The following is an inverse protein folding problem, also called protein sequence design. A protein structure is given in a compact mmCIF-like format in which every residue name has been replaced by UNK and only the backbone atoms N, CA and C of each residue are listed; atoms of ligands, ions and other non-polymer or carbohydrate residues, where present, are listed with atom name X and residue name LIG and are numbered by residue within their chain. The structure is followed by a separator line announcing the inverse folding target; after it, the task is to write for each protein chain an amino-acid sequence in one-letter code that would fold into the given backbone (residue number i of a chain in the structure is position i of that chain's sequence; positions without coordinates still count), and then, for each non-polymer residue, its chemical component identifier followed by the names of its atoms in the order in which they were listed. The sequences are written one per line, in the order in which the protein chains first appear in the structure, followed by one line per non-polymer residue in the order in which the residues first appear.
data_IF_105141793003
#
_entry.id   IF_105141793003
#
_cell.length_a   1.000
_cell.length_b   1.000
_cell.length_c   1.000
_cell.angle_alpha   90.00
_cell.angle_beta   90.00
_cell.angle_gamma   90.00
#
_symmetry.space_group_name_H-M   'P 1'
#
loop_
_entity.id
_entity.type
_entity.pdbx_description
1 polymer ?
#
# COMPACT_ATOMS: atom_id res chain seq x y z
N UNK A 1 -6.39 -8.03 3.90
CA UNK A 1 -5.20 -8.52 2.78
C UNK A 1 -4.93 -9.80 2.62
N UNK A 2 -4.12 -9.82 3.86
CA UNK A 2 -3.41 -11.99 4.07
C UNK A 2 -4.69 -13.03 3.34
N UNK A 3 -5.94 -12.75 3.74
CA UNK A 3 -6.71 -13.98 3.68
C UNK A 3 -7.34 -13.73 2.16
N UNK A 4 -7.54 -12.95 1.62
CA UNK A 4 -7.53 -12.38 0.12
C UNK A 4 -6.67 -12.60 -0.69
N UNK A 5 -5.23 -12.11 0.15
CA UNK A 5 -4.12 -13.20 -1.04
C UNK A 5 -4.33 -14.91 -1.17
N UNK A 6 -4.31 -15.48 0.14
CA UNK A 6 -4.78 -16.83 0.45
C UNK A 6 -5.88 -17.68 -0.82
N UNK A 7 -6.95 -16.60 -0.39
CA UNK A 7 -8.07 -16.75 -0.89
C UNK A 7 -7.72 -16.92 -3.07
N UNK A 8 -7.10 -15.79 -3.00
CA UNK A 8 -6.93 -15.63 -4.54
C UNK A 8 -5.63 -16.67 -4.93
N UNK A 9 -4.46 -17.03 -4.53
CA UNK A 9 -3.55 -17.70 -4.82
C UNK A 9 -3.94 -19.14 -4.45
N UNK A 10 -5.03 -19.59 -3.83
CA UNK A 10 -5.29 -20.91 -3.81
C UNK A 10 -6.54 -21.33 -5.20
N UNK A 11 -6.74 -20.10 -6.19
CA UNK A 11 -7.36 -20.47 -7.21
C UNK A 11 -6.73 -20.63 -8.61
N UNK A 12 -5.59 -20.20 -8.52
CA UNK A 12 -4.60 -20.06 -9.53
C UNK A 12 -3.86 -21.37 -9.57
N UNK A 13 -3.39 -22.25 -10.52
CA UNK A 13 -2.65 -23.39 -10.82
C UNK A 13 -1.37 -23.19 -10.99
N UNK A 14 -0.80 -21.66 -11.75
CA UNK A 14 0.41 -21.22 -11.24
C UNK A 14 0.23 -19.98 -10.71
N UNK A 15 1.07 -19.97 -9.59
CA UNK A 15 0.96 -18.10 -8.85
C UNK A 15 2.11 -17.75 -9.71
N UNK A 16 2.66 -18.22 -10.44
CA UNK A 16 4.19 -17.10 -10.83
C UNK A 16 3.70 -16.79 -12.12
N UNK A 17 2.74 -16.94 -12.52
CA UNK A 17 1.91 -15.55 -13.60
C UNK A 17 1.64 -14.20 -13.23
N UNK A 18 1.61 -13.99 -11.30
CA UNK A 18 2.00 -12.86 -11.44
C UNK A 18 3.22 -11.92 -11.23
N UNK A 19 3.56 -12.83 -11.38
CA UNK A 19 5.10 -11.78 -11.69
C UNK A 19 5.35 -11.25 -13.17
N UNK A 20 4.63 -11.75 -14.42
CA UNK A 20 4.49 -11.01 -15.74
C UNK A 20 5.92 -11.35 -16.39
N UNK A 21 6.28 -10.08 -16.89
CA UNK A 21 6.98 -9.64 -17.19
C UNK A 21 8.44 -9.98 -16.77
N UNK A 22 8.39 -9.60 -15.27
CA UNK A 22 9.67 -9.41 -14.22
C UNK A 22 10.63 -10.38 -14.72
N UNK A 23 12.10 -10.09 -14.23
CA UNK A 23 13.34 -11.21 -15.08
C UNK A 23 12.73 -11.87 -13.57
N UNK A 24 13.61 -13.32 -13.71
CA UNK A 24 13.61 -13.96 -12.08
C UNK A 24 14.46 -13.78 -11.54
N UNK A 25 15.76 -13.07 -11.84
CA UNK A 25 17.00 -12.25 -11.65
C UNK A 25 16.81 -11.13 -10.32
N UNK A 26 15.55 -10.41 -10.70
CA UNK A 26 14.92 -9.14 -9.61
C UNK A 26 13.72 -9.93 -8.73
N UNK A 27 13.23 -10.93 -9.22
CA UNK A 27 12.73 -11.20 -7.52
C UNK A 27 13.28 -11.38 -5.86
N UNK A 28 14.62 -11.57 -6.52
CA UNK A 28 15.88 -11.76 -5.74
C UNK A 28 15.97 -9.95 -4.63
N UNK A 29 15.61 -9.42 -5.29
CA UNK A 29 16.26 -7.68 -5.03
C UNK A 29 14.19 -7.65 -4.54
N UNK A 30 13.08 -7.58 -5.44
CA UNK A 30 12.15 -7.32 -4.75
C UNK A 30 11.34 -8.17 -3.53
N UNK A 31 11.50 -9.50 -3.39
CA UNK A 31 10.89 -10.16 -2.39
C UNK A 31 11.38 -9.72 -1.23
N UNK A 32 12.75 -8.90 -0.85
CA UNK A 32 13.52 -8.58 0.39
C UNK A 32 12.13 -6.84 0.99
N UNK A 33 11.73 -6.28 -0.54
CA UNK A 33 11.31 -5.33 -0.30
C UNK A 33 9.81 -5.62 0.15
N UNK A 34 9.09 -6.68 -0.33
CA UNK A 34 7.75 -7.48 0.08
C UNK A 34 7.85 -7.39 1.17
N UNK A 35 8.46 -8.14 1.97
CA UNK A 35 8.68 -8.37 3.84
C UNK A 35 9.04 -6.75 4.82
N UNK A 36 10.19 -5.52 4.06
CA UNK A 36 10.30 -4.51 4.39
C UNK A 36 8.72 -4.03 4.35
N UNK A 37 8.17 -3.74 3.80
CA UNK A 37 6.99 -3.25 3.04
C UNK A 37 5.93 -3.98 4.02
N UNK A 38 5.86 -4.95 4.53
CA UNK A 38 4.72 -5.53 5.81
C UNK A 38 5.62 -5.22 7.42
N UNK A 39 7.20 -5.37 7.40
CA UNK A 39 7.77 -5.06 8.25
C UNK A 39 7.03 -3.00 8.39
N UNK A 40 7.27 -2.29 7.50
CA UNK A 40 6.38 -0.41 7.43
C UNK A 40 5.58 -0.61 7.60
N UNK A 41 4.31 -1.42 7.20
CA UNK A 41 2.80 -0.78 7.65
C UNK A 41 2.80 -1.71 9.18
N UNK A 42 3.37 -2.42 9.50
CA UNK A 42 3.35 -2.73 10.80
C UNK A 42 4.13 -1.97 12.41
N UNK A 43 5.07 -1.22 11.63
CA UNK A 43 5.43 0.05 11.74
C UNK A 43 4.44 1.03 12.46
N UNK A 44 4.08 1.54 10.90
CA UNK A 44 2.72 2.18 11.00
C UNK A 44 1.56 2.04 11.99
N UNK A 45 1.06 1.02 11.80
CA UNK A 45 0.20 0.66 12.57
C UNK A 45 -0.10 0.43 14.17
N UNK A 46 1.41 -0.36 14.32
CA UNK A 46 1.25 -0.32 15.61
C UNK A 46 1.42 1.11 16.53
N UNK A 47 1.81 2.20 15.66
CA UNK A 47 2.25 3.44 16.50
C UNK A 47 0.83 4.23 16.41
N UNK A 48 0.13 3.99 15.13
CA UNK A 48 -1.14 4.69 15.53
C UNK A 48 -2.15 4.16 16.18
N UNK A 49 -2.35 2.98 16.30
CA UNK A 49 -3.34 2.13 17.23
C UNK A 49 -2.47 2.46 18.80
N UNK A 50 -1.04 2.49 19.11
CA UNK A 50 -0.80 1.87 20.24
C UNK A 50 0.21 2.68 21.00
N UNK A 51 0.54 3.93 20.55
CA UNK A 51 1.23 4.82 20.60
C UNK A 51 0.69 5.99 20.98
N UNK A 52 0.00 6.36 20.05
CA UNK A 52 -0.86 7.81 19.66
C UNK A 52 -2.04 7.67 20.65
N UNK A 53 -2.22 8.82 21.68
CA UNK A 53 -3.45 8.97 22.51
C UNK A 53 -4.96 9.13 21.24
N UNK A 54 -5.66 8.97 21.59
CA UNK A 54 -6.98 9.32 20.48
C UNK A 54 -6.97 10.86 19.99
N UNK A 55 -6.96 11.89 21.54
CA UNK A 55 -7.16 12.94 21.27
C UNK A 55 -5.49 13.75 19.98
N UNK A 56 -4.75 13.09 20.24
CA UNK A 56 -3.48 13.21 19.18
C UNK A 56 -3.42 12.57 17.44
N UNK A 57 -4.64 11.64 17.60
CA UNK A 57 -5.06 11.24 16.39
C UNK A 57 -6.06 12.02 15.84
N UNK A 58 -7.10 12.63 16.50
CA UNK A 58 -8.05 13.43 16.01
C UNK A 58 -7.57 14.79 15.59
N UNK A 59 -6.03 15.47 16.23
CA UNK A 59 -5.35 16.27 15.83
C UNK A 59 -4.44 16.07 14.60
N UNK A 60 -4.15 15.11 13.84
CA UNK A 60 -3.84 14.62 12.92
C UNK A 60 -4.33 15.44 11.56
N UNK A 61 -2.99 16.45 10.90
CA UNK A 61 -3.74 16.89 9.65
C UNK A 61 -2.77 17.03 8.34
N UNK A 62 -3.42 17.44 7.07
CA UNK A 62 -2.67 17.47 6.42
C UNK A 62 -1.19 18.57 6.45
N UNK A 63 -0.29 17.94 5.76
CA UNK A 63 0.90 19.10 5.66
C UNK A 63 0.74 20.63 5.53
N UNK A 64 -0.18 20.87 4.91
CA UNK A 64 -0.93 22.08 4.61
C UNK A 64 -2.44 22.94 4.86
N UNK A 65 -2.34 22.05 5.85
CA UNK A 65 -3.70 22.43 6.50
C UNK A 65 -4.04 22.41 8.05
N UNK A 66 -4.93 23.23 8.59
CA UNK A 66 -4.59 23.12 10.41
C UNK A 66 -5.83 22.18 10.77
N UNK A 67 -5.35 21.75 11.83
CA UNK A 67 -6.07 20.56 12.89
C UNK A 67 -7.21 21.02 13.04
N UNK A 68 -8.60 20.39 12.64
CA UNK A 68 -9.80 20.34 12.84
C UNK A 68 -10.44 19.66 13.32
N UNK A 69 -9.42 18.67 14.00
CA UNK A 69 -10.66 17.45 14.75
C UNK A 69 -11.12 16.21 13.84
N UNK A 70 -10.33 16.28 12.69
CA UNK A 70 -10.93 15.19 11.64
C UNK A 70 -10.15 14.14 11.36
N UNK A 71 -8.65 14.01 12.31
CA UNK A 71 -7.50 13.62 11.69
C UNK A 71 -7.60 12.01 11.89
N UNK A 72 -8.67 11.16 12.51
CA UNK A 72 -8.76 9.98 12.70
C UNK A 72 -9.56 9.54 10.89
N UNK A 73 -10.88 10.42 10.73
CA UNK A 73 -11.52 10.26 9.42
C UNK A 73 -10.13 10.03 8.37
N UNK A 74 -8.89 11.43 8.04
CA UNK A 74 -7.87 10.94 7.55
C UNK A 74 -7.03 10.02 7.50
N UNK A 75 -6.62 8.99 8.82
CA UNK A 75 -6.80 8.16 8.83
C UNK A 75 -7.12 6.60 8.03
N UNK A 76 -8.40 6.85 8.47
CA UNK A 76 -9.16 6.26 7.86
C UNK A 76 -9.12 5.90 6.35
N UNK A 77 -9.34 6.85 6.10
CA UNK A 77 -9.55 7.34 4.36
C UNK A 77 -7.66 6.67 3.82
N UNK A 78 -7.20 6.89 4.57
CA UNK A 78 -5.70 6.84 3.90
C UNK A 78 -5.52 5.01 4.39
N UNK A 79 -6.21 4.18 5.43
CA UNK A 79 -6.42 2.95 5.04
C UNK A 79 -7.40 2.39 4.27
N UNK A 80 -8.48 2.77 4.00
CA UNK A 80 -9.15 2.51 2.94
C UNK A 80 -8.76 2.54 1.69
N UNK A 81 -8.22 3.46 1.33
CA UNK A 81 -7.66 3.45 0.17
C UNK A 81 -6.42 3.08 -0.11
N UNK A 82 -6.03 2.40 0.99
CA UNK A 82 -4.33 1.34 0.54
C UNK A 82 -4.87 0.08 0.93
N UNK A 83 -5.88 -0.34 1.93
CA UNK A 83 -6.24 -1.84 2.15
C UNK A 83 -7.18 -2.73 0.80
N UNK A 84 -8.04 -1.74 0.87
CA UNK A 84 -9.52 -1.78 -0.33
C UNK A 84 -8.71 -2.45 -1.58
N UNK A 85 -8.51 -1.80 -2.14
CA UNK A 85 -7.26 -1.91 -3.40
C UNK A 85 -6.08 -2.47 -3.23
N UNK A 86 -6.14 -3.07 -2.52
CA UNK A 86 -4.50 -4.09 -2.40
C UNK A 86 -5.50 -6.05 -2.19
N UNK A 87 -6.67 -5.94 -1.42
CA UNK A 87 -7.68 -6.94 -1.19
C UNK A 87 -8.14 -7.51 -2.55
N UNK A 88 -8.09 -6.41 -3.77
CA UNK A 88 -8.50 -6.78 -4.91
C UNK A 88 -7.37 -6.94 -6.45
N UNK A 89 -6.17 -6.78 -5.92
CA UNK A 89 -5.36 -6.51 -6.91
C UNK A 89 -5.02 -7.79 -7.18
N UNK A 90 -5.17 -8.96 -6.59
CA UNK A 90 -4.62 -10.77 -7.04
C UNK A 90 -5.99 -11.21 -8.00
N UNK A 91 -7.14 -10.61 -7.54
CA UNK A 91 -8.13 -11.37 -7.88
C UNK A 91 -8.47 -10.74 -9.53
N UNK A 92 -7.99 -9.51 -9.50
CA UNK A 92 -8.47 -8.22 -10.72
C UNK A 92 -6.93 -8.83 -11.91
N UNK A 93 -5.75 -9.12 -11.46
CA UNK A 93 -4.57 -9.29 -11.81
C UNK A 93 -4.96 -11.08 -12.95
N UNK A 94 -5.28 -11.74 -11.95
CA UNK A 94 -6.08 -12.89 -12.17
C UNK A 94 -6.98 -13.25 -13.20
N UNK A 95 -7.96 -11.84 -12.83
CA UNK A 95 -9.29 -11.93 -14.14
C UNK A 95 -8.86 -11.42 -15.26
N UNK A 96 -7.69 -10.75 -15.39
CA UNK A 96 -6.65 -10.44 -16.38
C UNK A 96 -6.13 -11.20 -17.26
N UNK A 97 -5.60 -12.18 -16.56
CA UNK A 97 -4.64 -13.56 -17.00
C UNK A 97 -5.71 -14.41 -17.75
N UNK A 98 -6.50 -14.68 -17.17
CA UNK A 98 -7.65 -16.04 -17.63
C UNK A 98 -8.44 -15.59 -18.72
N UNK A 99 -8.93 -13.64 -18.96
CA UNK A 99 -9.93 -14.00 -19.90
C UNK A 99 -9.48 -12.79 -20.87
N UNK A 100 -8.04 -12.00 -20.98
CA UNK A 100 -7.59 -10.71 -21.71
C UNK A 100 -8.15 -9.70 -22.24
N UNK A 101 -9.78 -9.61 -21.25
CA UNK A 101 -10.09 -8.29 -21.93
C UNK A 101 -9.55 -6.72 -21.90
N UNK A 102 -9.79 -6.24 -22.64
CA UNK A 102 -9.17 -4.98 -22.98
C UNK A 102 -9.15 -3.74 -22.14
N UNK A 103 -10.11 -4.18 -21.56
CA UNK A 103 -10.60 -2.80 -19.93
C UNK A 103 -9.82 -3.33 -18.83
N UNK A 104 -9.35 -5.01 -18.64
CA UNK A 104 -8.62 -5.19 -17.50
C UNK A 104 -7.13 -4.69 -17.08
N UNK A 105 -6.37 -4.30 -18.06
CA UNK A 105 -5.04 -3.41 -17.70
C UNK A 105 -5.70 -2.11 -16.79
N UNK A 106 -6.41 -1.63 -17.45
CA UNK A 106 -6.85 -0.25 -16.45
C UNK A 106 -7.78 -0.40 -15.48
N UNK A 107 -8.02 -1.59 -15.04
CA UNK A 107 -8.48 -1.70 -13.81
C UNK A 107 -7.52 -2.08 -13.08
N UNK A 108 -6.84 -3.05 -13.14
CA UNK A 108 -5.19 -3.70 -12.18
C UNK A 108 -4.68 -2.45 -11.98
N UNK A 109 -3.85 -1.64 -13.02
CA UNK A 109 -3.10 -0.38 -12.58
C UNK A 109 -4.07 0.76 -11.98
N UNK A 110 -5.08 1.30 -12.17
CA UNK A 110 -6.30 1.60 -11.20
C UNK A 110 -6.19 0.80 -9.75
N UNK A 111 -6.22 0.28 -9.59
CA UNK A 111 -6.41 -1.11 -8.12
C UNK A 111 -4.87 -0.67 -7.51
N UNK A 112 -3.33 -0.31 -8.36
CA UNK A 112 -2.46 -0.05 -7.65
C UNK A 112 -2.35 1.54 -7.50
N UNK A 113 -2.89 2.53 -8.10
CA UNK A 113 -2.66 3.39 -7.91
C UNK A 113 -3.26 4.05 -7.26
N UNK A 114 -4.94 3.59 -6.89
CA UNK A 114 -5.59 3.38 -5.38
C UNK A 114 -4.69 3.40 -3.54
N UNK A 115 -4.05 2.43 -3.94
CA UNK A 115 -3.44 1.39 -3.39
C UNK A 115 -1.96 2.77 -2.76
N UNK A 116 -1.50 2.89 -3.70
CA UNK A 116 -0.40 4.20 -4.11
C UNK A 116 -0.70 5.44 -3.56
N UNK A 117 -2.11 5.65 -4.03
CA UNK A 117 -2.23 6.92 -2.93
C UNK A 117 -2.74 7.10 -1.78
N UNK A 118 -3.83 5.85 -1.10
CA UNK A 118 -3.15 5.56 0.11
C UNK A 118 -1.69 5.70 0.78
N UNK A 119 -0.90 5.14 0.71
CA UNK A 119 0.34 5.35 0.82
C UNK A 119 1.12 6.35 1.06
N UNK A 120 0.19 7.72 -0.50
CA UNK A 120 0.77 8.63 0.20
C UNK A 120 0.55 9.41 1.14
N UNK A 121 -0.79 9.06 1.34
CA UNK A 121 -1.53 9.81 2.48
C UNK A 121 -1.13 9.37 3.80
N UNK A 122 -0.85 7.90 4.11
CA UNK A 122 -0.18 7.80 4.97
C UNK A 122 1.41 7.94 4.99
N UNK A 123 2.10 8.52 4.43
CA UNK A 123 3.43 9.78 4.13
C UNK A 123 3.14 10.92 4.66
N UNK A 124 2.09 11.66 4.23
CA UNK A 124 1.58 12.67 4.36
C UNK A 124 1.48 13.04 5.76
N UNK A 125 0.49 12.36 6.65
CA UNK A 125 0.00 12.14 8.00
C UNK A 125 0.77 12.33 8.77
N UNK A 126 2.42 10.89 8.46
CA UNK A 126 3.24 10.98 9.45
C UNK A 126 3.96 12.36 9.53
N UNK A 127 4.95 12.44 8.16
CA UNK A 127 5.25 14.00 7.94
C UNK A 127 4.21 15.09 8.56
N UNK A 128 3.27 14.93 8.73
CA UNK A 128 2.84 16.87 9.54
C UNK A 128 2.75 16.00 10.75
N UNK A 129 2.50 15.11 11.71
CA UNK A 129 2.39 14.76 12.98
C UNK A 129 4.08 14.47 13.23
N UNK A 130 5.36 14.40 12.08
CA UNK A 130 6.36 14.87 12.77
C UNK A 130 7.15 16.69 12.71
N UNK A 131 6.49 17.02 11.96
CA UNK A 131 6.61 18.15 12.43
C UNK A 131 5.82 19.14 13.41
N UNK A 132 4.72 18.65 13.85
CA UNK A 132 4.05 18.71 15.28
C UNK A 132 4.42 18.04 16.50
N UNK A 133 5.65 17.25 16.41
CA UNK A 133 6.58 16.40 16.94
C UNK A 133 5.76 15.34 18.14
N UNK A 134 4.88 14.89 17.31
CA UNK A 134 3.93 13.35 17.57
C UNK A 134 4.96 12.53 17.86
N UNK A 135 4.87 12.09 18.94
CA UNK A 135 5.94 10.78 19.37
C UNK A 135 5.78 9.38 18.85
N UNK A 136 6.28 9.06 18.18
CA UNK A 136 6.46 7.93 17.17
C UNK A 136 6.41 7.96 15.65
N UNK A 137 5.70 9.53 15.41
CA UNK A 137 5.50 9.94 14.01
C UNK A 137 6.75 9.37 13.11
N UNK A 138 8.26 9.36 13.59
CA UNK A 138 9.38 9.42 12.92
C UNK A 138 9.26 7.83 12.35
N UNK A 139 8.71 6.76 13.42
CA UNK A 139 8.78 5.62 12.90
C UNK A 139 7.34 5.34 11.92
N UNK A 140 6.34 6.15 12.00
CA UNK A 140 5.00 5.82 11.30
C UNK A 140 5.70 6.76 9.62
N UNK A 141 6.69 7.75 9.37
CA UNK A 141 7.66 8.37 8.55
C UNK A 141 7.82 7.05 7.67
N UNK A 142 9.32 6.11 8.48
CA UNK A 142 9.83 5.45 7.91
C UNK A 142 8.83 3.94 7.54
N UNK A 143 7.75 4.18 8.23
CA UNK A 143 6.93 2.42 7.93
C UNK A 143 6.16 2.67 6.78
N UNK A 144 5.68 4.28 6.43
CA UNK A 144 5.03 4.57 4.77
C UNK A 144 6.38 4.95 3.68
N UNK A 145 7.87 5.15 4.15
CA UNK A 145 8.75 4.69 3.17
C UNK A 145 8.87 3.61 2.81
N UNK A 146 9.25 2.59 3.38
CA UNK A 146 9.25 1.12 2.91
C UNK A 146 7.99 0.43 2.89
N UNK A 147 6.92 0.73 2.71
CA UNK A 147 5.82 0.60 2.00
C UNK A 147 5.64 0.95 0.69
N UNK A 148 5.79 2.49 0.91
CA UNK A 148 5.95 3.17 -0.55
C UNK A 148 7.27 2.36 -1.46
N UNK A 149 8.19 1.81 -1.05
CA UNK A 149 9.03 1.37 -2.13
C UNK A 149 8.68 0.27 -3.27
N UNK A 150 7.88 -0.84 -1.98
CA UNK A 150 6.91 -1.76 -2.79
C UNK A 150 5.92 -1.15 -3.79
N UNK A 151 5.16 -0.90 -3.24
CA UNK A 151 4.24 -0.29 -3.79
C UNK A 151 3.60 0.78 -4.79
N UNK A 152 4.98 1.40 -4.42
CA UNK A 152 4.64 2.63 -5.65
C UNK A 152 5.77 2.45 -6.98
N UNK A 153 6.91 1.68 -6.46
CA UNK A 153 8.41 1.82 -7.43
C UNK A 153 8.09 0.20 -7.43
N UNK A 154 8.10 -0.57 -6.55
CA UNK A 154 7.47 -2.10 -7.53
C UNK A 154 6.57 -2.88 -8.12
N UNK A 155 5.81 -2.19 -7.31
CA UNK A 155 4.13 -3.19 -7.92
C UNK A 155 3.83 -1.69 -8.71
N UNK A 156 3.13 -0.48 -8.80
CA UNK A 156 2.54 0.36 -9.35
C UNK A 156 3.78 0.89 -10.59
N UNK A 157 5.08 0.73 -10.76
CA UNK A 157 6.06 1.61 -11.58
C UNK A 157 6.06 0.55 -12.20
N UNK A 158 7.43 -0.56 -11.68
CA UNK A 158 7.97 -1.77 -12.38
C UNK A 158 7.05 -3.03 -12.64
N UNK A 159 6.06 -3.28 -11.89
CA UNK A 159 5.30 -4.49 -12.12
C UNK A 159 4.44 -3.72 -13.32
N UNK A 160 3.47 -3.09 -13.31
CA UNK A 160 3.19 -2.51 -14.47
C UNK A 160 3.61 -2.41 -15.70
N UNK A 161 4.59 -1.84 -16.33
CA UNK A 161 5.38 -1.59 -17.02
C UNK A 161 6.01 -2.73 -17.71
N UNK A 162 6.63 -3.71 -16.85
CA UNK A 162 6.74 -5.53 -17.32
C UNK A 162 5.81 -6.17 -17.27
N UNK A 163 4.52 -6.11 -17.05
CA UNK A 163 3.41 -6.61 -17.21
C UNK A 163 3.10 -7.02 -18.73
N UNK A 164 3.22 -8.51 -19.20
CA UNK A 164 2.48 -8.32 -20.28
C UNK A 164 0.77 -8.31 -20.74
N UNK A 165 0.36 -7.02 -20.89
CA UNK A 165 -0.55 -6.45 -21.01
C UNK A 165 -1.55 -7.43 -22.20
#
# INVERSE_FOLDING_TARGET
VLVSYVLALSKMEDGTELWGGIPSSWTTYIVPFMFLAAIGFLMYWWVALFKIEISVLESLRWPWGESDGKGTQRLLLSYALFLIPSMLWIDSTRLHINNGYSWTPFLVIGILALASVGNILFGLLAYAARKDEVEGSGLMLLGSIFLGIQVIVNDLIVWSVKFPW
#
